data_IF_525437234417
#
_entry.id   IF_525437234417
#
_cell.length_a   1.000
_cell.length_b   1.000
_cell.length_c   1.000
_cell.angle_alpha   90.00
_cell.angle_beta   90.00
_cell.angle_gamma   90.00
#
_symmetry.space_group_name_H-M   'P 1'
#
loop_
_entity.id
_entity.type
_entity.pdbx_description
1 polymer ?
#
# COMPACT_ATOMS: atom_id res chain seq x y z
N UNK A 1 -4.52 -14.95 -2.01
CA UNK A 1 -3.07 -13.45 -1.53
C UNK A 1 -2.96 -13.16 -2.71
N UNK A 2 -3.59 -11.59 -2.35
CA UNK A 2 -2.92 -10.24 -3.74
C UNK A 2 -1.57 -10.74 -3.98
N UNK A 3 -1.54 -11.03 -5.14
CA UNK A 3 -0.22 -10.46 -6.25
C UNK A 3 0.61 -8.92 -5.68
N UNK A 4 -0.33 -8.29 -5.71
CA UNK A 4 0.21 -7.03 -5.66
C UNK A 4 0.52 -6.68 -4.52
N UNK A 5 0.64 -6.97 -3.49
CA UNK A 5 1.00 -7.09 -2.18
C UNK A 5 2.79 -7.24 -1.72
N UNK A 6 2.63 -8.58 -2.72
CA UNK A 6 3.74 -8.89 -2.49
C UNK A 6 5.04 -8.67 -3.29
N UNK A 7 5.05 -7.96 -4.31
CA UNK A 7 5.49 -7.22 -5.28
C UNK A 7 5.35 -5.54 -5.13
N UNK A 8 7.02 -5.34 -4.66
CA UNK A 8 7.93 -4.58 -3.93
C UNK A 8 8.36 -3.36 -5.05
N UNK A 9 7.72 -3.80 -6.18
CA UNK A 9 8.15 -2.77 -7.19
C UNK A 9 7.42 -1.72 -7.48
N UNK A 10 7.75 -0.46 -7.29
CA UNK A 10 6.14 0.33 -7.59
C UNK A 10 5.68 0.88 -6.59
N UNK A 11 5.62 0.21 -5.06
CA UNK A 11 5.18 0.55 -3.91
C UNK A 11 5.76 2.11 -3.61
N UNK A 12 4.83 2.47 -3.02
CA UNK A 12 4.62 3.99 -2.45
C UNK A 12 3.84 4.21 -0.94
N UNK A 13 4.78 5.19 -0.71
CA UNK A 13 3.42 5.40 0.68
C UNK A 13 2.98 6.47 0.30
N UNK A 14 1.31 6.25 0.86
CA UNK A 14 0.27 7.23 0.09
C UNK A 14 0.56 8.59 1.36
N UNK A 15 0.50 9.38 0.37
CA UNK A 15 0.14 10.97 1.08
C UNK A 15 -1.08 10.98 1.91
N UNK A 16 -1.19 11.88 2.41
CA UNK A 16 -2.72 12.02 3.04
C UNK A 16 -3.77 12.56 2.80
N UNK A 17 -3.43 13.35 1.71
CA UNK A 17 -4.55 13.36 0.66
C UNK A 17 -5.13 12.29 -0.50
N UNK A 18 -4.13 11.12 -0.61
CA UNK A 18 -4.32 10.20 -1.26
C UNK A 18 -5.38 9.35 -0.34
N UNK A 19 -4.93 9.03 1.17
CA UNK A 19 -6.03 8.53 1.70
C UNK A 19 -7.03 9.09 2.18
N UNK A 20 -7.05 10.19 2.08
CA UNK A 20 -8.47 11.21 2.54
C UNK A 20 -9.50 11.06 0.70
N UNK A 21 -8.82 10.98 -0.05
CA UNK A 21 -9.12 10.28 -1.59
C UNK A 21 -10.07 9.28 -1.61
N UNK A 22 -8.99 8.03 -1.30
CA UNK A 22 -9.10 6.92 -0.99
C UNK A 22 -10.45 6.42 -0.23
N UNK A 23 -10.46 6.71 1.00
CA UNK A 23 -11.72 6.65 1.68
C UNK A 23 -12.87 7.56 1.15
N UNK A 24 -13.04 8.42 0.79
CA UNK A 24 -13.76 9.09 0.19
C UNK A 24 -14.68 8.41 -0.62
N UNK A 25 -13.43 7.87 -1.48
CA UNK A 25 -14.39 7.21 -2.63
C UNK A 25 -14.77 5.43 -2.52
N UNK A 26 -14.07 4.63 -1.60
CA UNK A 26 -14.24 4.08 -0.76
C UNK A 26 -16.31 4.03 -0.05
N UNK A 27 -15.56 5.25 0.76
CA UNK A 27 -17.93 5.50 1.56
C UNK A 27 -18.59 6.02 0.49
N UNK A 28 -17.95 6.43 -0.79
CA UNK A 28 -19.45 6.71 -2.00
C UNK A 28 -19.63 5.42 -2.67
N UNK A 29 -19.17 4.24 -2.37
CA UNK A 29 -18.68 3.17 -3.33
C UNK A 29 -19.10 1.48 -2.64
N UNK A 30 -18.67 1.31 -1.51
CA UNK A 30 -19.29 0.41 -0.91
C UNK A 30 -19.96 -0.05 -0.95
N UNK A 31 -21.51 0.59 -0.91
CA UNK A 31 -22.46 -0.66 -0.43
C UNK A 31 -22.95 -1.12 -1.83
N UNK A 32 -22.41 -0.78 -3.23
CA UNK A 32 -23.08 -1.10 -4.01
C UNK A 32 -21.47 -2.03 -4.36
N UNK A 33 -20.50 -1.77 -4.24
CA UNK A 33 -19.36 -2.79 -4.58
C UNK A 33 -19.68 -4.13 -3.52
N UNK A 34 -20.31 -4.17 -2.18
CA UNK A 34 -20.29 -5.08 -1.32
C UNK A 34 -21.71 -5.49 -1.11
N UNK A 35 -22.63 -5.51 -2.68
CA UNK A 35 -23.88 -5.61 -2.77
C UNK A 35 -24.70 -7.20 -2.49
N UNK A 36 -23.61 -7.98 -2.53
CA UNK A 36 -23.66 -9.32 -2.56
C UNK A 36 -23.55 -9.95 -0.97
N UNK A 37 -22.88 -9.53 -0.48
CA UNK A 37 -22.40 -9.38 1.08
C UNK A 37 -21.83 -11.00 1.26
N UNK A 38 -21.15 -10.81 0.27
CA UNK A 38 -19.77 -12.12 0.09
C UNK A 38 -19.65 -12.86 1.94
N UNK A 39 -19.42 -13.72 2.30
CA UNK A 39 -19.17 -13.95 3.89
C UNK A 39 -19.53 -13.08 5.02
N UNK A 40 -20.76 -12.61 4.76
CA UNK A 40 -21.59 -11.70 5.87
C UNK A 40 -22.55 -11.94 5.84
N UNK A 41 -22.69 -11.58 7.13
CA UNK A 41 -24.47 -11.50 7.41
C UNK A 41 -24.44 -13.12 8.89
N UNK A 42 -25.50 -13.12 9.30
CA UNK A 42 -25.54 -13.93 10.75
C UNK A 42 -24.50 -13.15 11.88
N UNK A 43 -23.46 -13.98 12.38
CA UNK A 43 -22.71 -13.53 13.25
C UNK A 43 -21.31 -12.47 12.55
N UNK A 44 -21.49 -12.84 10.96
CA UNK A 44 -20.51 -11.63 10.51
C UNK A 44 -20.60 -10.50 9.56
N UNK A 45 -20.10 -9.56 10.42
CA UNK A 45 -20.73 -8.41 10.36
C UNK A 45 -20.70 -7.84 8.89
N UNK A 46 -21.32 -7.28 7.91
CA UNK A 46 -22.04 -6.50 6.82
C UNK A 46 -20.65 -5.34 6.72
N UNK A 47 -19.89 -5.30 6.47
CA UNK A 47 -19.01 -4.01 6.36
C UNK A 47 -19.21 -3.23 5.89
N UNK A 48 -19.86 -2.56 5.11
CA UNK A 48 -20.39 -1.26 4.58
C UNK A 48 -21.12 -0.78 6.31
N UNK A 49 -21.53 -1.21 6.54
CA UNK A 49 -22.83 -0.69 8.34
C UNK A 49 -22.03 -0.44 9.42
N UNK A 50 -20.71 -1.08 9.30
CA UNK A 50 -19.71 -1.31 10.39
C UNK A 50 -18.19 -0.42 10.23
N UNK A 51 -18.09 0.37 9.19
CA UNK A 51 -16.99 1.48 8.70
C UNK A 51 -16.49 1.85 9.60
N UNK A 52 -16.67 2.48 10.87
CA UNK A 52 -16.29 2.84 11.79
C UNK A 52 -15.44 1.84 12.48
N UNK A 53 -15.75 0.46 12.64
CA UNK A 53 -15.30 -0.20 13.61
C UNK A 53 -13.80 -0.72 13.22
N UNK A 54 -13.43 -0.28 12.21
CA UNK A 54 -11.76 -0.95 11.64
C UNK A 54 -10.76 0.29 11.35
N UNK A 55 -10.04 -0.72 12.32
CA UNK A 55 -8.76 0.02 12.10
C UNK A 55 -8.12 -0.52 10.48
N UNK A 56 -7.58 0.56 10.10
CA UNK A 56 -7.11 0.68 8.44
C UNK A 56 -5.48 0.39 8.12
N UNK A 57 -5.33 0.14 7.48
CA UNK A 57 -3.71 -0.15 6.78
C UNK A 57 -3.78 0.41 5.38
N UNK A 58 -2.69 1.15 4.76
CA UNK A 58 -2.94 1.84 3.47
C UNK A 58 -1.76 1.67 2.75
N UNK A 59 -1.64 0.52 1.80
CA UNK A 59 -0.63 0.64 0.90
C UNK A 59 -0.79 1.09 -0.62
N UNK A 60 0.33 1.63 -0.94
CA UNK A 60 0.55 2.45 -2.25
C UNK A 60 1.11 1.86 -3.21
N UNK A 61 0.63 1.38 -4.69
CA UNK A 61 1.49 1.20 -5.67
C UNK A 61 1.25 1.34 -6.81
N UNK A 62 2.38 1.62 -8.19
CA UNK A 62 1.68 1.63 -9.31
C UNK A 62 1.80 0.34 -9.95
N UNK A 63 0.43 0.66 -10.50
CA UNK A 63 0.13 -0.59 -11.50
C UNK A 63 1.17 -0.97 -12.95
N UNK A 64 0.90 -1.95 -13.73
CA UNK A 64 1.58 -1.55 -15.00
C UNK A 64 1.06 -0.70 -15.94
N UNK A 65 0.06 0.09 -15.67
CA UNK A 65 -0.24 0.97 -16.72
C UNK A 65 0.17 2.72 -16.32
N UNK A 66 0.87 2.25 -14.96
CA UNK A 66 0.81 3.78 -14.20
C UNK A 66 0.05 4.42 -13.72
N UNK A 67 -1.07 3.63 -12.92
CA UNK A 67 -2.12 4.34 -12.30
C UNK A 67 -1.59 3.78 -10.62
N UNK A 68 -1.80 5.12 -10.22
CA UNK A 68 -1.65 4.72 -8.15
C UNK A 68 -3.05 4.52 -7.83
N UNK A 69 -2.41 3.35 -7.23
CA UNK A 69 -3.15 2.42 -6.59
C UNK A 69 -2.92 2.51 -5.43
N UNK A 70 -4.45 2.41 -4.19
CA UNK A 70 -4.00 2.67 -2.67
C UNK A 70 -4.96 0.93 -2.77
N UNK A 71 -4.12 0.22 -1.94
CA UNK A 71 -4.73 -0.99 -1.61
C UNK A 71 -5.00 -1.09 0.23
N UNK A 72 -6.92 -0.85 0.64
CA UNK A 72 -6.71 -0.70 1.87
C UNK A 72 -6.92 -1.84 2.59
N UNK A 73 -6.78 -2.12 3.69
CA UNK A 73 -6.74 -3.47 4.84
C UNK A 73 -7.84 -3.09 5.60
N UNK A 74 -8.92 -3.57 6.29
CA UNK A 74 -9.67 -3.01 7.18
C UNK A 74 -9.44 -4.09 8.19
N UNK A 75 -9.09 -3.86 9.52
CA UNK A 75 -9.41 -5.36 10.28
C UNK A 75 -10.12 -4.52 11.82
N UNK A 76 -10.82 -5.58 12.42
CA UNK A 76 -11.68 -5.16 13.31
C UNK A 76 -11.29 -6.58 14.29
N UNK A 77 -10.49 -6.21 15.21
CA UNK A 77 -10.16 -7.20 16.38
C UNK A 77 -9.25 -6.15 17.38
N UNK A 78 -9.03 -7.09 18.53
CA UNK A 78 -8.75 -5.66 19.61
C UNK A 78 -7.73 -5.25 19.61
N UNK A 79 -6.75 -6.41 19.04
CA UNK A 79 -5.53 -5.97 18.96
C UNK A 79 -5.00 -5.23 17.40
N UNK A 80 -5.39 -5.03 16.83
CA UNK A 80 -5.33 -4.62 15.66
C UNK A 80 -4.76 -3.41 15.11
N UNK A 81 -4.76 -2.28 16.46
CA UNK A 81 -4.26 -1.27 16.38
C UNK A 81 -2.80 -0.82 16.32
N UNK A 82 -2.52 -2.01 17.44
CA UNK A 82 -0.67 -1.84 17.75
C UNK A 82 -0.02 -2.78 16.79
N UNK A 83 -0.85 -3.55 15.78
CA UNK A 83 -0.12 -4.69 14.88
C UNK A 83 -0.25 -4.33 13.57
N UNK A 84 -1.21 -3.02 13.18
CA UNK A 84 -1.22 -2.42 12.06
C UNK A 84 -0.06 -1.18 12.01
N UNK A 85 0.30 -1.25 12.67
CA UNK A 85 1.40 0.45 12.90
C UNK A 85 2.85 -0.71 12.63
N UNK A 86 2.99 -2.26 12.51
CA UNK A 86 4.25 -2.51 12.13
C UNK A 86 4.38 -3.18 11.02
N UNK A 87 3.05 -4.28 10.95
CA UNK A 87 3.12 -4.25 9.70
C UNK A 87 1.81 -4.85 8.86
N UNK A 88 2.40 -5.24 7.35
CA UNK A 88 0.95 -5.61 6.95
C UNK A 88 0.29 -6.83 7.42
N UNK A 89 -1.10 -6.45 8.44
CA UNK A 89 -1.74 -7.96 8.70
C UNK A 89 -2.29 -8.56 8.08
N UNK A 90 -2.12 -9.64 7.28
CA UNK A 90 -2.90 -10.41 6.60
C UNK A 90 -3.47 -11.44 7.44
N UNK A 91 -4.37 -11.69 7.26
CA UNK A 91 -5.61 -13.17 7.71
C UNK A 91 -6.25 -13.71 7.06
N UNK A 92 -6.13 -15.11 7.54
CA UNK A 92 -7.61 -15.85 6.95
C UNK A 92 -8.53 -16.06 8.13
N UNK A 93 -9.90 -16.78 7.72
CA UNK A 93 -11.05 -16.15 8.25
C UNK A 93 -11.63 -15.24 8.85
N UNK A 94 -12.29 -15.53 10.04
CA UNK A 94 -12.75 -14.29 10.65
C UNK A 94 -13.86 -13.56 10.07
N UNK A 95 -14.43 -13.66 8.65
CA UNK A 95 -15.52 -13.01 7.59
C UNK A 95 -15.30 -11.69 8.20
N UNK A 96 -17.08 -11.15 7.72
CA UNK A 96 -16.73 -9.53 7.67
C UNK A 96 -15.47 -8.70 8.67
N UNK A 97 -15.17 -9.46 9.42
CA UNK A 97 -13.92 -8.86 10.63
C UNK A 97 -12.51 -8.10 10.16
N UNK A 98 -12.39 -9.52 9.04
CA UNK A 98 -11.33 -8.54 8.06
C UNK A 98 -11.29 -8.53 6.90
N UNK A 99 -11.38 -7.61 5.92
CA UNK A 99 -11.58 -7.74 4.63
C UNK A 99 -10.51 -6.36 4.11
N UNK A 100 -10.25 -6.38 2.20
CA UNK A 100 -9.79 -5.37 1.82
C UNK A 100 -10.41 -5.09 0.57
N UNK A 101 -9.65 -4.12 -0.10
CA UNK A 101 -10.15 -3.35 -1.17
C UNK A 101 -9.31 -2.28 -1.77
N UNK A 102 -9.23 -2.16 -3.53
CA UNK A 102 -8.39 -1.54 -4.06
C UNK A 102 -9.09 -0.17 -4.41
N UNK A 103 -8.43 0.77 -4.57
CA UNK A 103 -8.71 2.22 -5.26
C UNK A 103 -7.77 2.89 -6.30
N UNK A 104 -8.27 2.76 -7.08
CA UNK A 104 -7.33 3.67 -8.54
C UNK A 104 -7.48 4.92 -7.96
N UNK A 105 -6.57 5.42 -7.80
CA UNK A 105 -6.51 6.99 -7.61
C UNK A 105 -7.40 8.05 -8.96
N UNK A 106 -6.28 7.23 -10.05
CA UNK A 106 -5.94 7.90 -11.44
C UNK A 106 -7.74 8.03 -12.12
N UNK A 107 -8.63 6.94 -11.36
CA UNK A 107 -9.73 6.73 -12.39
C UNK A 107 -10.82 6.74 -11.80
N UNK A 108 -10.45 7.01 -9.99
CA UNK A 108 -11.88 6.75 -9.26
C UNK A 108 -12.41 6.07 -8.99
N UNK A 109 -11.92 4.25 -9.30
CA UNK A 109 -12.50 2.64 -9.55
C UNK A 109 -12.28 2.37 -8.40
N UNK A 110 -13.07 2.27 -7.59
CA UNK A 110 -13.27 1.10 -6.13
C UNK A 110 -13.25 -0.09 -6.45
N UNK A 111 -12.56 -1.58 -6.50
CA UNK A 111 -12.81 -2.63 -6.64
C UNK A 111 -11.96 -3.33 -6.34
N UNK A 112 -11.86 -5.14 -6.32
CA UNK A 112 -10.95 -5.63 -5.96
C UNK A 112 -11.72 -6.11 -4.33
N UNK A 113 -13.12 -5.70 -3.88
CA UNK A 113 -13.17 -6.12 -2.51
C UNK A 113 -12.91 -8.08 -2.35
N UNK A 114 -12.47 -8.12 -0.96
CA UNK A 114 -11.95 -9.59 -0.77
C UNK A 114 -12.13 -9.32 0.85
N UNK A 115 -13.48 -9.99 1.37
CA UNK A 115 -14.12 -10.46 2.83
C UNK A 115 -13.58 -11.71 3.33
N UNK A 116 -13.10 -11.80 3.95
CA UNK A 116 -12.32 -13.16 4.72
C UNK A 116 -13.06 -14.20 5.11
N UNK A 117 -12.85 -15.63 4.65
CA UNK A 117 -13.74 -16.25 4.80
C UNK A 117 -14.28 -16.80 6.40
N UNK A 118 -15.48 -17.53 6.68
CA UNK A 118 -16.24 -18.00 7.51
C UNK A 118 -15.35 -18.86 8.86
N UNK A 119 -14.29 -19.28 8.72
CA UNK A 119 -13.47 -20.01 9.45
C UNK A 119 -12.76 -19.40 10.69
N UNK A 120 -12.15 -19.99 11.28
CA UNK A 120 -11.54 -19.62 12.55
C UNK A 120 -10.27 -18.31 12.30
N UNK A 121 -10.43 -17.31 12.43
CA UNK A 121 -9.11 -16.32 12.48
C UNK A 121 -7.85 -17.05 12.68
N UNK A 122 -6.57 -16.93 11.08
CA UNK A 122 -5.31 -17.34 11.70
C UNK A 122 -4.78 -16.13 10.88
N UNK A 123 -3.71 -15.77 11.54
CA UNK A 123 -2.89 -14.54 11.00
C UNK A 123 -1.61 -15.31 9.75
N UNK A 124 -1.50 -14.69 9.14
CA UNK A 124 -0.37 -15.04 7.89
C UNK A 124 0.73 -14.77 8.67
N UNK A 125 2.26 -15.42 7.96
CA UNK A 125 3.22 -14.58 7.98
C UNK A 125 3.42 -12.87 8.14
N UNK A 126 4.29 -12.56 8.73
CA UNK A 126 4.19 -10.94 8.89
C UNK A 126 4.64 -10.36 7.24
N UNK A 127 3.91 -9.79 6.64
CA UNK A 127 4.21 -8.99 5.37
C UNK A 127 5.06 -7.97 5.93
N UNK A 128 5.93 -7.19 5.94
CA UNK A 128 6.87 -5.81 6.06
C UNK A 128 6.13 -4.30 5.55
N UNK A 129 5.87 -3.67 6.33
CA UNK A 129 5.03 -2.14 5.98
C UNK A 129 5.94 -1.71 4.89
N UNK A 130 7.01 -1.72 5.33
CA UNK A 130 7.90 -1.26 4.63
C UNK A 130 8.98 -1.93 4.04
N UNK A 131 8.61 -2.26 2.20
CA UNK A 131 10.04 -3.08 2.12
C UNK A 131 11.75 -2.52 3.09
N UNK A 132 12.31 -3.80 2.95
CA UNK A 132 14.20 -3.30 3.84
C UNK A 132 14.33 -2.23 2.32
N UNK A 133 14.58 -1.12 2.81
CA UNK A 133 15.65 -0.26 2.44
C UNK A 133 16.28 -1.19 1.70
N UNK A 134 16.10 -0.93 0.46
CA UNK A 134 17.33 -1.72 -0.66
C UNK A 134 17.73 -0.25 -1.02
N UNK A 135 19.83 -0.91 0.21
CA UNK A 135 20.38 -0.26 -0.64
C UNK A 135 20.68 -0.06 -1.55
N UNK A 136 20.47 1.64 -1.84
CA UNK A 136 20.89 2.20 -3.48
C UNK A 136 22.00 1.29 -3.64
N UNK A 137 22.04 0.40 -4.85
CA UNK A 137 23.22 0.27 -4.98
C UNK A 137 24.21 1.83 -4.84
N UNK A 138 25.32 1.90 -4.40
CA UNK A 138 26.15 2.53 -4.11
C UNK A 138 26.19 3.13 -5.47
N UNK A 139 25.66 4.50 -5.62
CA UNK A 139 25.73 4.85 -7.22
C UNK A 139 27.06 5.06 -6.94
N UNK A 140 28.02 4.77 -8.45
CA UNK A 140 28.82 4.53 -8.89
C UNK A 140 29.28 5.92 -8.60
N UNK A 141 30.38 6.22 -7.33
CA UNK A 141 30.80 7.65 -7.10
C UNK A 141 31.06 8.78 -8.21
N UNK A 142 30.43 9.59 -8.84
CA UNK A 142 30.50 10.03 -10.01
C UNK A 142 32.16 10.01 -9.87
N UNK A 143 32.95 9.55 -10.73
CA UNK A 143 34.14 9.94 -11.13
C UNK A 143 34.69 11.30 -11.79
N UNK A 144 33.55 12.08 -11.13
CA UNK A 144 34.12 13.52 -11.12
C UNK A 144 34.96 14.09 -10.17
N UNK A 145 34.86 13.24 -9.14
CA UNK A 145 36.28 13.80 -8.12
C UNK A 145 37.64 13.12 -8.89
N UNK A 146 37.64 12.82 -10.30
CA UNK A 146 38.88 13.73 -11.13
C UNK A 146 39.19 14.51 -10.58
N UNK A 147 40.33 15.34 -9.45
CA UNK A 147 40.90 16.50 -9.37
C UNK A 147 41.36 16.19 -10.81
N UNK A 148 40.65 17.55 -10.83
CA UNK A 148 41.30 18.04 -12.16
C UNK A 148 42.80 19.02 -11.73
N UNK A 149 43.53 17.92 -10.66
CA UNK A 149 44.75 18.70 -10.46
C UNK A 149 45.78 18.24 -11.64
N UNK A 150 46.18 19.01 -12.34
CA UNK A 150 46.44 18.89 -13.30
C UNK A 150 46.18 19.51 -14.70
N UNK A 151 45.26 20.44 -14.98
CA UNK A 151 45.21 21.06 -15.98
C UNK A 151 45.66 22.09 -15.87
N UNK A 152 47.46 22.21 -16.33
CA UNK A 152 47.54 23.55 -16.10
C UNK A 152 47.40 24.36 -17.11
N UNK A 153 46.42 25.31 -16.44
CA UNK A 153 45.80 26.54 -17.13
C UNK A 153 47.39 27.19 -17.25
N UNK A 154 48.34 26.84 -18.33
CA UNK A 154 49.18 27.69 -18.55
C UNK A 154 48.67 28.76 -19.01
N UNK A 155 48.41 30.20 -18.55
CA UNK A 155 48.51 30.99 -18.98
C UNK A 155 48.54 31.57 -20.41
N UNK A 156 49.64 31.13 -20.88
CA UNK A 156 50.63 31.40 -21.92
C UNK A 156 49.93 30.99 -23.22
N UNK A 157 49.28 30.42 -23.36
CA UNK A 157 48.40 29.63 -24.23
C UNK A 157 47.15 30.56 -24.73
N UNK A 158 47.32 31.65 -24.04
CA UNK A 158 46.00 32.48 -24.12
C UNK A 158 46.59 33.96 -24.54
N UNK A 159 48.23 33.85 -25.10
CA UNK A 159 48.38 34.70 -25.62
C UNK A 159 49.09 35.09 -27.40
N UNK A 160 47.71 33.99 -27.81
CA UNK A 160 47.58 33.85 -29.37
C UNK A 160 46.66 34.37 -30.39
#
# INVERSE_FOLDING_TARGET
>A
MDFTIENQDGRYTPSEEDIAEAERLIQKRIAYVNRYHENQGGDCPVVDEHMRKYERQYVGFTDITGCHIVWVNFVWDENAAERLKQDIVLTEGGCGHYWHIKVNLSTGKVYGLEVNGTGDVKYLPRVKKNPPRISRPKQPQPAGKIRRTGIPQNPQEAHF
#
